data_IF_005255324003
#
_entry.id   IF_005255324003
#
_cell.length_a   1.000
_cell.length_b   1.000
_cell.length_c   1.000
_cell.angle_alpha   90.00
_cell.angle_beta   90.00
_cell.angle_gamma   90.00
#
_symmetry.space_group_name_H-M   'P 1'
#
loop_
_entity.id
_entity.type
_entity.pdbx_description
1 polymer ?
#
# COMPACT_ATOMS: atom_id res chain seq x y z
N UNK A 1 16.87 10.87 -15.26
CA UNK A 1 15.60 10.10 -15.00
C UNK A 1 15.83 9.04 -14.92
N UNK A 2 15.69 8.22 -13.51
CA UNK A 2 15.91 6.50 -13.26
C UNK A 2 15.04 5.95 -13.73
N UNK A 3 15.39 4.52 -13.04
CA UNK A 3 13.70 3.54 -13.46
C UNK A 3 13.03 3.58 -12.39
N UNK A 4 13.42 4.81 -11.03
CA UNK A 4 12.87 4.21 -9.94
C UNK A 4 11.31 5.63 -10.36
N UNK A 5 11.98 6.77 -10.74
CA UNK A 5 10.50 7.83 -11.20
C UNK A 5 9.96 6.90 -12.07
N UNK A 6 10.38 6.38 -13.05
CA UNK A 6 9.00 5.77 -13.56
C UNK A 6 8.45 4.52 -12.73
N UNK A 7 8.87 4.10 -12.16
CA UNK A 7 7.91 3.27 -11.24
C UNK A 7 7.48 3.65 -10.27
N UNK A 8 7.67 4.56 -9.66
CA UNK A 8 6.96 5.97 -8.43
C UNK A 8 5.61 6.89 -9.53
N UNK A 9 5.92 6.95 -10.59
CA UNK A 9 5.05 7.72 -11.43
C UNK A 9 3.60 6.56 -11.97
N UNK A 10 4.35 5.15 -12.37
CA UNK A 10 3.04 4.63 -13.00
C UNK A 10 2.55 3.52 -11.66
N UNK A 11 3.15 3.53 -10.59
CA UNK A 11 2.52 2.98 -9.23
C UNK A 11 1.77 4.02 -8.69
N UNK A 12 1.74 5.78 -8.40
CA UNK A 12 0.91 6.79 -8.57
C UNK A 12 -0.03 6.36 -9.26
N UNK A 13 0.11 6.27 -10.34
CA UNK A 13 -1.22 6.45 -11.53
C UNK A 13 -2.07 4.70 -11.02
N UNK A 14 -1.43 4.05 -11.05
CA UNK A 14 -2.07 2.45 -10.44
C UNK A 14 -2.90 2.74 -8.74
N UNK A 15 -2.17 3.60 -8.26
CA UNK A 15 -3.09 3.85 -7.22
C UNK A 15 -4.12 4.61 -7.52
N UNK A 16 -3.84 6.16 -7.96
CA UNK A 16 -4.83 6.75 -8.01
C UNK A 16 -5.75 6.28 -8.82
N UNK A 17 -5.91 5.34 -9.94
CA UNK A 17 -7.01 4.62 -10.98
C UNK A 17 -7.58 3.60 -10.49
N UNK A 18 -6.80 2.46 -9.30
CA UNK A 18 -7.15 1.56 -8.31
C UNK A 18 -6.97 0.92 -7.22
N UNK A 19 -6.74 2.48 -6.44
CA UNK A 19 -6.51 2.56 -4.96
C UNK A 19 -7.26 1.25 -4.14
N UNK A 20 -8.91 1.17 -4.30
CA UNK A 20 -9.35 0.65 -3.43
C UNK A 20 -9.06 -0.93 -3.83
N UNK A 21 -8.78 -1.39 -5.43
CA UNK A 21 -8.46 -2.32 -5.65
C UNK A 21 -6.85 -3.07 -4.94
N UNK A 22 -5.80 -2.04 -4.88
CA UNK A 22 -4.88 -2.49 -3.72
C UNK A 22 -4.85 -2.22 -2.71
N UNK A 23 -6.19 -1.69 -1.70
CA UNK A 23 -6.13 -2.11 -0.76
C UNK A 23 -6.81 -3.08 -0.17
N UNK A 24 -7.92 -3.59 -1.48
CA UNK A 24 -8.38 -4.81 -1.00
C UNK A 24 -7.67 -6.31 -0.92
N UNK A 25 -6.64 -5.54 -2.10
CA UNK A 25 -5.62 -6.75 -2.35
C UNK A 25 -4.81 -6.77 -1.19
N UNK A 26 -4.15 -5.68 -0.30
CA UNK A 26 -3.39 -5.95 0.76
C UNK A 26 -3.98 -6.48 2.04
N UNK A 27 -5.64 -6.55 2.27
CA UNK A 27 -6.02 -6.66 2.92
C UNK A 27 -6.02 -7.82 2.67
N UNK A 28 -6.78 -8.64 1.81
CA UNK A 28 -6.24 -10.23 1.29
C UNK A 28 -5.10 -11.07 1.67
N UNK A 29 -4.27 -9.69 1.47
CA UNK A 29 -2.54 -10.56 1.72
C UNK A 29 -2.77 -10.68 3.20
N UNK A 30 -3.32 -9.76 4.01
CA UNK A 30 -3.21 -9.72 5.30
C UNK A 30 -4.05 -11.10 6.32
N UNK A 31 -5.11 -11.22 5.71
CA UNK A 31 -6.17 -12.32 5.62
C UNK A 31 -5.57 -13.37 5.63
N UNK A 32 -4.96 -13.82 4.57
CA UNK A 32 -4.14 -14.88 4.57
C UNK A 32 -3.16 -15.21 5.51
N UNK A 33 -2.24 -14.21 5.05
CA UNK A 33 -1.00 -14.10 6.41
C UNK A 33 -1.37 -14.69 7.71
N UNK A 34 -2.48 -13.98 8.03
CA UNK A 34 -3.54 -14.37 9.47
C UNK A 34 -3.41 -16.20 9.75
N UNK A 35 -4.06 -16.11 8.40
CA UNK A 35 -4.67 -17.77 8.31
C UNK A 35 -3.85 -18.69 8.12
N UNK A 36 -2.70 -17.89 7.64
CA UNK A 36 -1.47 -19.01 7.64
C UNK A 36 -0.68 -19.15 8.93
N UNK A 37 -1.14 -18.15 9.65
CA UNK A 37 -0.27 -18.15 11.02
C UNK A 37 -1.08 -18.12 12.34
N UNK A 38 -2.10 -18.92 11.61
CA UNK A 38 -3.25 -19.09 12.77
C UNK A 38 -3.34 -17.81 13.69
N UNK A 39 -3.79 -16.50 13.02
CA UNK A 39 -3.50 -15.21 13.79
C UNK A 39 -2.58 -14.65 14.67
N UNK A 40 -1.72 -15.42 14.50
CA UNK A 40 -0.27 -15.07 15.92
C UNK A 40 0.39 -14.37 15.06
N UNK A 41 0.25 -13.47 13.94
CA UNK A 41 0.70 -12.01 13.53
C UNK A 41 -0.14 -10.84 12.95
N UNK A 42 -1.20 -11.00 13.65
CA UNK A 42 -2.05 -10.12 13.34
C UNK A 42 -2.10 -8.86 13.28
N UNK A 43 -1.20 -8.44 14.87
CA UNK A 43 -1.54 -7.57 15.69
C UNK A 43 -0.16 -6.40 14.26
N UNK A 44 1.25 -7.64 13.81
CA UNK A 44 1.69 -7.34 13.23
C UNK A 44 1.75 -7.23 12.00
N UNK A 45 0.57 -7.90 10.82
CA UNK A 45 0.05 -7.46 9.69
C UNK A 45 -0.44 -6.71 9.47
N UNK A 46 -1.67 -6.37 10.32
CA UNK A 46 -2.66 -5.25 10.35
C UNK A 46 -1.76 -4.05 10.20
N UNK A 47 -0.77 -3.89 11.34
CA UNK A 47 0.23 -2.87 11.86
C UNK A 47 0.83 -2.69 10.43
N UNK A 48 1.82 -3.35 9.53
CA UNK A 48 2.55 -3.44 8.07
C UNK A 48 1.69 -3.39 7.46
N UNK A 49 -0.04 -3.71 7.20
CA UNK A 49 -0.75 -3.64 6.11
C UNK A 49 -1.48 -1.95 6.16
N UNK A 50 -1.58 -1.31 7.83
CA UNK A 50 -1.88 0.44 7.94
C UNK A 50 -0.73 1.29 7.14
N UNK A 51 0.69 0.57 7.53
CA UNK A 51 1.75 1.18 7.31
C UNK A 51 1.58 1.73 6.11
N UNK A 52 1.60 -0.04 4.79
CA UNK A 52 1.72 0.05 3.18
C UNK A 52 0.76 1.04 2.66
N UNK A 53 -1.09 1.17 3.61
CA UNK A 53 -2.08 2.01 2.89
C UNK A 53 -1.51 2.97 3.20
N UNK A 54 -0.87 3.60 4.29
CA UNK A 54 -0.49 5.03 5.26
C UNK A 54 0.63 5.75 3.64
N UNK A 55 1.18 4.67 3.12
CA UNK A 55 2.76 5.11 2.48
C UNK A 55 1.95 5.01 0.97
N UNK A 56 0.90 4.11 0.81
CA UNK A 56 0.52 4.33 -0.69
C UNK A 56 -0.65 5.08 -0.43
N UNK A 57 -1.15 6.25 0.37
CA UNK A 57 -2.35 7.37 0.04
C UNK A 57 -1.17 8.29 0.31
N UNK A 58 0.50 8.43 0.93
CA UNK A 58 1.28 9.63 0.89
C UNK A 58 1.66 9.57 -0.86
N UNK A 59 1.53 8.27 -1.75
CA UNK A 59 2.03 7.89 -3.00
C UNK A 59 0.76 9.00 -3.79
N UNK A 60 -0.22 8.93 -3.23
CA UNK A 60 -0.97 8.99 -3.79
C UNK A 60 -1.71 10.52 -3.49
N UNK A 61 -1.42 10.92 -2.82
CA UNK A 61 -1.60 12.29 -2.76
C UNK A 61 -0.77 13.17 -1.27
N UNK A 62 0.56 13.26 -1.38
CA UNK A 62 1.39 14.66 -0.99
C UNK A 62 2.58 14.85 -1.51
N UNK A 63 2.78 14.93 -3.27
CA UNK A 63 3.99 15.95 -3.28
C UNK A 63 3.38 16.93 -3.97
N UNK A 64 2.66 18.03 -3.61
CA UNK A 64 2.00 19.28 -3.79
C UNK A 64 1.57 20.15 -2.51
N UNK A 65 2.53 19.74 -1.61
CA UNK A 65 2.95 21.30 -1.10
C UNK A 65 4.33 21.40 -0.66
N UNK A 66 5.20 21.45 -1.25
CA UNK A 66 6.63 22.40 -1.69
C UNK A 66 6.03 24.41 -2.03
N UNK A 67 5.66 24.76 -0.58
CA UNK A 67 5.66 26.35 -0.90
C UNK A 67 6.68 26.68 0.14
#
# INVERSE_FOLDING_TARGET
MGFLDNAKDKLSDAVDKHGDKIEGGIDKAADLASDKTGGKYDDKIESGVDKAKDALDGLDGKDDDIQ
#
